data_IF_990823406700
#
_entry.id   IF_990823406700
#
_cell.length_a   1.000
_cell.length_b   1.000
_cell.length_c   1.000
_cell.angle_alpha   90.00
_cell.angle_beta   90.00
_cell.angle_gamma   90.00
#
_symmetry.space_group_name_H-M   'P 1'
#
loop_
_entity.id
_entity.type
_entity.pdbx_description
1 polymer ?
#
# COMPACT_ATOMS: atom_id res chain seq x y z
N UNK A 1 7.37 -13.82 -6.72
CA UNK A 1 6.74 -13.01 -7.73
C UNK A 1 7.26 -11.94 -6.90
N UNK A 2 7.19 -10.49 -7.57
CA UNK A 2 7.73 -9.32 -7.54
C UNK A 2 6.80 -8.43 -6.71
N UNK A 3 6.69 -8.12 -5.50
CA UNK A 3 5.99 -7.07 -4.74
C UNK A 3 5.75 -5.83 -5.59
N UNK A 4 4.71 -5.30 -5.72
CA UNK A 4 4.53 -4.33 -6.37
C UNK A 4 3.57 -3.52 -5.74
N UNK A 5 3.72 -2.19 -5.88
CA UNK A 5 2.49 -1.02 -4.72
C UNK A 5 1.80 -0.11 -6.02
N UNK A 6 0.49 -0.31 -5.43
CA UNK A 6 -0.40 0.57 -6.23
C UNK A 6 -0.23 1.99 -6.47
N UNK A 7 -0.29 2.89 -7.85
CA UNK A 7 -0.05 4.02 -8.00
C UNK A 7 -1.01 4.70 -6.44
N UNK A 8 -1.94 4.65 -6.57
CA UNK A 8 -2.91 5.14 -5.99
C UNK A 8 -3.61 5.17 -4.65
N UNK A 9 -3.55 4.38 -4.12
CA UNK A 9 -3.91 3.37 -2.71
C UNK A 9 -2.68 3.36 -1.58
N UNK A 10 -1.12 3.04 -2.60
CA UNK A 10 -0.09 2.31 -2.08
C UNK A 10 -0.09 0.91 -1.52
N UNK A 11 -1.25 0.99 -1.86
CA UNK A 11 -1.17 -1.31 -1.24
C UNK A 11 -0.22 -1.89 -1.92
N UNK A 12 0.97 -2.83 -1.35
CA UNK A 12 1.80 -3.43 -1.69
C UNK A 12 0.78 -4.92 -2.20
N UNK A 13 0.55 -4.92 -3.73
CA UNK A 13 -0.04 -6.26 -4.29
C UNK A 13 0.90 -7.02 -4.90
N UNK A 14 0.31 -8.42 -5.30
CA UNK A 14 1.20 -8.84 -6.58
C UNK A 14 -0.04 -8.27 -7.76
N UNK A 15 0.94 -9.01 -8.80
CA UNK A 15 0.07 -8.44 -10.78
C UNK A 15 0.18 -6.85 -10.82
N UNK A 16 -0.23 -6.96 -11.81
CA UNK A 16 -0.31 -5.27 -12.85
C UNK A 16 -1.20 -4.20 -12.20
N UNK A 17 -2.56 -4.62 -11.91
CA UNK A 17 -3.63 -4.08 -10.97
C UNK A 17 -3.81 -3.88 -9.52
N UNK A 18 -4.31 -3.52 -9.08
CA UNK A 18 -4.11 -3.13 -7.85
C UNK A 18 -5.93 -3.90 -7.30
N UNK A 19 -5.76 -5.05 -6.28
CA UNK A 19 -7.11 -5.81 -6.17
C UNK A 19 -7.85 -4.95 -5.44
N UNK A 20 -7.10 -3.79 -4.58
CA UNK A 20 -8.04 -3.00 -3.79
C UNK A 20 -8.94 -1.88 -4.56
N UNK A 21 -8.14 -1.16 -5.35
CA UNK A 21 -9.13 -0.17 -6.20
C UNK A 21 -8.76 0.10 -7.57
N UNK A 22 -8.48 -1.09 -8.06
CA UNK A 22 -8.36 -1.28 -9.68
C UNK A 22 -7.22 -0.27 -10.71
N UNK A 23 -6.40 0.43 -9.73
CA UNK A 23 -5.50 1.14 -10.43
C UNK A 23 -4.24 0.48 -10.44
N UNK A 24 -3.30 0.91 -11.65
CA UNK A 24 -2.20 0.41 -12.01
C UNK A 24 -1.05 0.40 -11.24
N UNK A 25 -0.13 -0.91 -10.70
CA UNK A 25 1.19 -0.81 -10.03
C UNK A 25 2.23 -0.80 -9.95
N UNK A 26 3.24 -0.51 -9.31
CA UNK A 26 4.56 -0.30 -9.98
C UNK A 26 5.47 -0.90 -9.15
N UNK A 27 6.82 -1.44 -10.05
CA UNK A 27 8.01 -2.03 -9.14
C UNK A 27 8.56 -0.99 -8.62
N UNK A 28 8.34 -0.16 -8.89
CA UNK A 28 9.35 1.18 -8.42
C UNK A 28 8.88 1.70 -7.08
N UNK A 29 9.29 1.58 -6.05
CA UNK A 29 8.38 2.47 -5.04
C UNK A 29 9.55 1.71 -3.41
N UNK A 30 9.33 2.63 -2.50
CA UNK A 30 10.52 3.00 -1.29
C UNK A 30 9.64 2.91 -0.19
N UNK A 31 10.23 2.27 0.81
CA UNK A 31 9.75 3.24 2.30
C UNK A 31 8.48 1.52 2.22
N UNK A 32 8.66 0.37 3.15
CA UNK A 32 7.86 -0.03 4.03
C UNK A 32 7.16 0.20 4.79
N UNK A 33 5.86 -0.34 5.04
CA UNK A 33 4.73 -0.06 6.22
C UNK A 33 3.87 -1.06 6.16
N UNK A 34 3.84 -1.49 7.57
CA UNK A 34 2.93 -2.95 7.51
C UNK A 34 1.62 -2.55 8.64
N UNK A 35 0.42 -1.87 8.71
CA UNK A 35 -0.44 -1.90 9.36
C UNK A 35 -1.11 -2.85 9.78
N UNK A 36 -0.97 -3.44 10.85
CA UNK A 36 -1.89 -4.72 11.73
C UNK A 36 -3.59 -4.63 11.69
N UNK A 37 -3.53 -2.86 12.64
CA UNK A 37 -4.41 -2.67 13.57
C UNK A 37 -4.87 -1.37 13.16
N UNK A 38 -5.61 -0.65 11.57
CA UNK A 38 -6.13 0.95 11.56
C UNK A 38 -6.04 1.55 13.04
N UNK A 39 -7.26 1.27 13.12
CA UNK A 39 -8.16 1.55 14.61
C UNK A 39 -6.65 2.03 15.79
N UNK A 40 -5.61 1.09 16.03
CA UNK A 40 -5.10 1.91 16.66
C UNK A 40 -3.63 1.45 16.31
N UNK A 41 -3.53 2.43 15.81
CA UNK A 41 -2.35 2.87 15.07
C UNK A 41 -2.62 4.37 14.53
N UNK A 42 -1.62 4.92 14.99
CA UNK A 42 -1.14 6.75 14.92
C UNK A 42 -1.04 6.69 13.61
N UNK A 43 -0.21 6.08 12.92
CA UNK A 43 0.55 5.74 11.53
C UNK A 43 -0.24 6.08 10.62
N UNK A 44 -1.25 4.41 11.01
CA UNK A 44 -2.50 4.33 10.09
C UNK A 44 -3.36 5.64 9.97
N UNK A 45 -3.53 6.53 10.85
CA UNK A 45 -4.59 7.50 10.86
C UNK A 45 -3.99 8.46 10.42
N UNK A 46 -2.60 8.78 10.84
CA UNK A 46 -2.01 10.25 9.88
C UNK A 46 -2.05 9.75 8.54
N UNK A 47 -1.72 8.42 8.29
CA UNK A 47 -1.77 8.13 6.34
C UNK A 47 -2.86 8.18 5.88
N UNK A 48 -4.29 8.19 6.61
CA UNK A 48 -5.41 7.69 6.36
C UNK A 48 -6.28 6.25 6.09
N UNK A 49 -5.28 5.87 6.04
CA UNK A 49 -5.26 4.02 6.17
C UNK A 49 -6.14 3.33 6.79
N UNK A 50 -7.07 2.88 6.08
CA UNK A 50 -8.48 2.17 6.81
C UNK A 50 -8.56 0.67 6.67
N UNK A 51 -7.17 0.26 5.91
CA UNK A 51 -7.41 -1.12 5.61
C UNK A 51 -5.83 -1.93 6.05
N UNK A 52 -6.11 -3.25 7.25
CA UNK A 52 -4.75 -3.92 7.39
C UNK A 52 -4.07 -4.37 6.30
N UNK A 53 -2.72 -4.02 5.99
CA UNK A 53 -1.95 -4.17 4.65
C UNK A 53 -0.75 -4.00 5.33
N UNK A 54 0.25 -4.21 3.87
CA UNK A 54 1.03 -3.85 3.96
C UNK A 54 1.26 -2.39 2.20
N UNK A 55 2.18 -1.61 2.45
CA UNK A 55 1.95 -0.18 1.75
C UNK A 55 3.18 0.04 1.80
N UNK A 56 3.73 0.78 0.40
CA UNK A 56 4.29 1.49 0.21
C UNK A 56 4.48 2.52 0.82
N UNK A 57 5.81 3.67 1.38
CA UNK A 57 5.34 5.35 1.43
C UNK A 57 5.77 6.09 0.35
N UNK A 58 6.56 5.46 -1.10
CA UNK A 58 6.48 6.50 -2.30
C UNK A 58 6.24 5.42 -3.07
N UNK A 59 5.60 5.93 -4.25
CA UNK A 59 5.55 4.99 -5.29
C UNK A 59 5.77 5.69 -6.32
N UNK A 60 6.27 5.28 -7.47
CA UNK A 60 6.48 6.25 -9.09
C UNK A 60 5.77 5.13 -10.26
#
# INVERSE_FOLDING_TARGET
MKEKACKECHAIVEGEVCVVCNAPTSSDWSGYLIIIDPSNSKIAQKMGIKVPGKYALKVR
#
